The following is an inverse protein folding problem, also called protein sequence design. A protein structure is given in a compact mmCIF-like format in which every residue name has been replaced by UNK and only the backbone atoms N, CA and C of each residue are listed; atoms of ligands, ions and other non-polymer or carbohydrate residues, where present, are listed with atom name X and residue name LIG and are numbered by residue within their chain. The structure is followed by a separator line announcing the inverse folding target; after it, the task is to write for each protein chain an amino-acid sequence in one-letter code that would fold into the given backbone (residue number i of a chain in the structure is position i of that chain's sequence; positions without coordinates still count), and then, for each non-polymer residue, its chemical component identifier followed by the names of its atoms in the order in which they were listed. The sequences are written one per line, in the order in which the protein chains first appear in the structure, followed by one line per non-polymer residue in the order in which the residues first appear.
data_IF_798052736576
#
_entry.id   IF_798052736576
#
_cell.length_a   1.000
_cell.length_b   1.000
_cell.length_c   1.000
_cell.angle_alpha   90.00
_cell.angle_beta   90.00
_cell.angle_gamma   90.00
#
_symmetry.space_group_name_H-M   'P 1'
#
loop_
_entity.id
_entity.type
_entity.pdbx_description
1 polymer ?
#
# COMPACT_ATOMS: atom_id res chain seq x y z
N UNK A 1 6.18 -50.49 -5.23
CA UNK A 1 5.95 -49.40 -6.28
C UNK A 1 4.14 -48.88 -6.63
N UNK A 2 3.61 -49.70 -6.70
CA UNK A 2 2.06 -49.08 -7.32
C UNK A 2 1.18 -48.94 -5.84
N UNK A 3 2.23 -49.06 -4.59
CA UNK A 3 0.97 -48.69 -3.33
C UNK A 3 1.24 -47.44 -3.03
N UNK A 4 2.55 -47.09 -3.19
CA UNK A 4 3.46 -45.32 -2.92
C UNK A 4 2.70 -44.76 -4.41
N UNK A 5 2.69 -45.28 -5.28
CA UNK A 5 2.01 -44.21 -6.31
C UNK A 5 0.49 -43.87 -5.87
N UNK A 6 -0.37 -45.45 -5.63
CA UNK A 6 -1.60 -45.21 -5.06
C UNK A 6 -2.13 -44.12 -4.65
N UNK A 7 -0.92 -44.28 -2.97
CA UNK A 7 -1.37 -43.19 -1.60
C UNK A 7 -0.93 -42.01 -2.15
N UNK A 8 0.15 -41.64 -2.88
CA UNK A 8 -0.15 -40.34 -3.39
C UNK A 8 -1.15 -39.52 -3.88
N UNK A 9 -1.44 -40.01 -4.76
CA UNK A 9 -2.84 -39.71 -5.80
C UNK A 9 -4.29 -39.92 -4.49
N UNK A 10 -3.84 -40.63 -3.29
CA UNK A 10 -5.34 -40.15 -2.76
C UNK A 10 -4.88 -39.08 -1.76
N UNK A 11 -3.66 -38.86 -1.70
CA UNK A 11 -3.17 -37.31 -1.13
C UNK A 11 -3.60 -36.15 -1.87
N UNK A 12 -3.22 -36.11 -3.30
CA UNK A 12 -3.42 -35.34 -3.71
C UNK A 12 -4.66 -34.98 -4.20
N UNK A 13 -5.96 -35.90 -4.42
CA UNK A 13 -7.34 -35.96 -4.30
C UNK A 13 -7.76 -34.89 -2.93
N UNK A 14 -7.09 -35.80 -1.79
CA UNK A 14 -7.82 -35.36 -0.68
C UNK A 14 -7.56 -33.62 -0.28
N UNK A 15 -6.05 -33.00 -0.92
CA UNK A 15 -5.49 -31.58 -0.98
C UNK A 15 -6.43 -31.02 -1.76
N UNK A 16 -6.87 -31.48 -2.88
CA UNK A 16 -7.86 -30.70 -4.10
C UNK A 16 -8.92 -30.70 -3.13
N UNK A 17 -10.25 -31.60 -2.58
CA UNK A 17 -11.03 -31.61 -2.25
C UNK A 17 -10.94 -30.56 -1.05
N UNK A 18 -10.23 -30.60 0.32
CA UNK A 18 -10.13 -29.65 1.21
C UNK A 18 -10.12 -28.47 0.72
N UNK A 19 -9.15 -28.11 -0.58
CA UNK A 19 -8.71 -26.58 -0.68
C UNK A 19 -10.47 -25.91 -1.41
N UNK A 20 -10.52 -26.30 -2.12
CA UNK A 20 -12.01 -26.37 -3.10
C UNK A 20 -13.63 -25.93 -1.59
N UNK A 21 -13.22 -27.47 -0.72
CA UNK A 21 -14.36 -26.67 0.22
C UNK A 21 -13.95 -25.92 1.13
N UNK A 22 -12.46 -25.86 1.62
CA UNK A 22 -12.39 -24.30 2.24
C UNK A 22 -12.45 -23.09 1.50
N UNK A 23 -11.91 -23.08 0.36
CA UNK A 23 -12.70 -22.16 -0.44
C UNK A 23 -14.06 -21.46 -0.91
N UNK A 24 -14.95 -22.73 -0.86
CA UNK A 24 -16.48 -22.45 -0.85
C UNK A 24 -16.86 -22.13 0.19
N UNK A 25 -16.38 -22.69 1.87
CA UNK A 25 -16.65 -22.35 2.90
C UNK A 25 -16.73 -20.66 3.34
N UNK A 26 -15.62 -20.29 2.80
CA UNK A 26 -14.71 -19.04 3.06
C UNK A 26 -15.54 -18.16 2.32
N UNK A 27 -15.87 -17.80 1.21
CA UNK A 27 -16.83 -17.46 0.10
C UNK A 27 -18.51 -17.08 0.11
N UNK A 28 -18.77 -18.37 0.95
CA UNK A 28 -20.25 -18.56 0.76
C UNK A 28 -21.00 -18.43 2.12
N UNK A 29 -20.33 -19.67 3.45
CA UNK A 29 -20.45 -20.04 4.73
C UNK A 29 -19.73 -19.39 5.21
N UNK A 30 -18.91 -18.26 5.57
CA UNK A 30 -18.40 -18.14 6.46
C UNK A 30 -19.14 -16.36 7.12
N UNK A 31 -19.07 -16.05 8.17
CA UNK A 31 -19.05 -15.15 8.90
C UNK A 31 -18.89 -13.39 8.37
N UNK A 32 -17.35 -14.17 7.14
CA UNK A 32 -16.75 -13.04 6.90
C UNK A 32 -16.74 -13.08 5.32
N UNK A 33 -17.92 -13.62 4.97
CA UNK A 33 -18.44 -13.66 3.69
C UNK A 33 -19.56 -12.34 3.34
N UNK A 34 -20.03 -11.67 4.82
CA UNK A 34 -21.10 -10.93 4.70
C UNK A 34 -20.43 -9.34 4.17
N UNK A 35 -19.10 -9.74 4.44
CA UNK A 35 -18.22 -8.38 4.25
C UNK A 35 -18.19 -8.04 2.40
N UNK A 36 -18.30 -6.82 2.02
CA UNK A 36 -17.51 -6.98 0.85
C UNK A 36 -16.08 -6.57 0.32
N UNK A 37 -15.61 -8.04 0.30
CA UNK A 37 -14.34 -8.06 -0.54
C UNK A 37 -13.82 -8.64 -1.67
N UNK A 38 -12.79 -8.44 -1.89
CA UNK A 38 -12.12 -9.04 -3.31
C UNK A 38 -12.14 -10.30 -2.97
N UNK A 39 -13.15 -11.10 -3.65
CA UNK A 39 -13.08 -12.61 -3.98
C UNK A 39 -12.00 -13.54 -4.25
N UNK A 40 -11.10 -12.82 -4.67
CA UNK A 40 -10.16 -13.71 -5.61
C UNK A 40 -9.19 -14.01 -4.28
N UNK A 41 -8.80 -13.00 -3.15
CA UNK A 41 -8.21 -13.12 -1.82
C UNK A 41 -8.48 -13.55 -0.78
N UNK A 42 -9.62 -14.65 -0.85
CA UNK A 42 -10.66 -15.53 0.03
C UNK A 42 -10.20 -16.66 -0.12
N UNK A 43 -9.49 -17.41 -1.26
CA UNK A 43 -8.87 -18.59 -1.40
C UNK A 43 -7.88 -18.27 -0.19
N UNK A 44 -7.26 -19.54 0.79
CA UNK A 44 -6.47 -19.63 1.88
C UNK A 44 -5.36 -18.87 1.07
N UNK A 45 -4.56 -19.87 -0.04
CA UNK A 45 -2.97 -19.40 -0.06
C UNK A 45 -2.45 -18.88 -1.59
N UNK A 46 -3.69 -19.40 -2.76
CA UNK A 46 -3.81 -19.36 -3.93
C UNK A 46 -3.19 -18.15 -4.35
N UNK A 47 -4.18 -17.07 -3.27
CA UNK A 47 -3.98 -15.74 -4.27
C UNK A 47 -1.92 -15.52 -4.03
N UNK A 48 -1.70 -15.13 -2.68
CA UNK A 48 -0.24 -15.83 -2.18
C UNK A 48 0.59 -16.41 -3.23
N UNK A 49 0.77 -17.51 -3.25
CA UNK A 49 0.88 -18.55 -3.96
C UNK A 49 1.49 -17.71 -5.70
N UNK A 50 0.22 -17.43 -6.07
CA UNK A 50 0.57 -16.81 -7.59
C UNK A 50 1.60 -15.55 -7.48
N UNK A 51 1.33 -14.45 -6.45
CA UNK A 51 2.47 -13.46 -6.65
C UNK A 51 4.02 -13.95 -6.31
N UNK A 52 3.77 -15.12 -5.39
CA UNK A 52 5.61 -15.53 -4.86
C UNK A 52 6.29 -16.74 -6.11
N UNK A 53 5.44 -17.42 -6.19
CA UNK A 53 5.18 -18.37 -6.95
C UNK A 53 6.20 -18.18 -8.32
N UNK A 54 4.78 -17.96 -9.21
CA UNK A 54 4.60 -17.38 -10.26
C UNK A 54 5.27 -16.36 -11.03
N UNK A 55 4.95 -15.44 -10.21
CA UNK A 55 5.54 -13.52 -10.28
C UNK A 55 6.56 -13.06 -9.74
N UNK A 56 7.26 -14.35 -8.58
CA UNK A 56 8.82 -14.28 -8.59
C UNK A 56 8.89 -13.27 -7.20
N UNK A 57 7.97 -13.65 -5.85
CA UNK A 57 8.14 -13.25 -4.78
C UNK A 57 7.51 -11.83 -4.49
N UNK A 58 6.40 -11.12 -5.59
CA UNK A 58 6.25 -9.91 -5.56
C UNK A 58 5.05 -9.38 -4.41
N UNK A 59 4.33 -10.61 -3.74
CA UNK A 59 3.23 -10.14 -2.96
C UNK A 59 3.21 -9.43 -2.03
N UNK A 60 4.19 -9.02 -1.36
CA UNK A 60 4.76 -7.95 -0.07
C UNK A 60 4.23 -6.53 -0.86
N UNK A 61 4.59 -6.09 -2.60
CA UNK A 61 4.08 -5.09 -3.16
C UNK A 61 2.99 -4.89 -3.42
N UNK A 62 2.05 -6.01 -3.44
CA UNK A 62 0.38 -6.28 -3.82
C UNK A 62 -0.21 -6.13 -2.68
N UNK A 63 0.65 -6.56 -1.57
CA UNK A 63 -0.22 -6.13 -0.28
C UNK A 63 -0.24 -4.74 0.48
N UNK A 64 0.88 -4.11 0.12
CA UNK A 64 1.96 -2.80 0.20
C UNK A 64 0.56 -1.45 -0.81
N UNK A 65 0.10 -1.95 -2.13
CA UNK A 65 -0.36 -1.44 -2.58
C UNK A 65 -1.99 -1.65 -1.92
N UNK A 66 -2.45 -2.83 -2.16
CA UNK A 66 -4.18 -3.01 -1.45
C UNK A 66 -4.40 -1.89 -0.18
N UNK A 67 -2.85 -1.98 0.58
CA UNK A 67 -3.23 -1.64 1.82
C UNK A 67 -3.12 0.20 2.04
N UNK A 68 -2.81 0.54 1.47
CA UNK A 68 -2.14 1.82 0.70
C UNK A 68 -3.96 2.77 -0.23
N UNK A 69 -4.52 1.94 -1.38
CA UNK A 69 -5.66 2.01 -1.64
C UNK A 69 -7.00 2.12 -0.91
N UNK A 70 -7.05 1.27 0.25
CA UNK A 70 -8.00 0.85 1.26
C UNK A 70 -8.09 1.72 2.57
N UNK A 71 -7.00 2.31 2.64
CA UNK A 71 -6.42 3.12 4.05
C UNK A 71 -6.55 4.27 3.20
N UNK A 72 -6.20 4.79 2.14
CA UNK A 72 -6.61 5.92 1.05
C UNK A 72 -8.35 6.12 1.42
N UNK A 73 -9.20 5.18 0.58
CA UNK A 73 -10.40 5.31 0.37
C UNK A 73 -11.08 5.23 1.96
N UNK A 74 -10.72 4.97 2.84
CA UNK A 74 -11.54 4.85 4.00
C UNK A 74 -11.13 6.30 4.82
N UNK A 75 -9.88 6.89 4.06
CA UNK A 75 -9.91 8.45 5.05
C UNK A 75 -10.84 9.72 4.15
N UNK A 76 -10.91 9.13 3.03
CA UNK A 76 -11.78 10.19 2.10
C UNK A 76 -13.08 9.44 2.47
N UNK A 77 -13.78 8.32 2.49
CA UNK A 77 -14.78 8.43 2.70
C UNK A 77 -15.57 8.78 4.47
N UNK A 78 -14.33 9.05 5.28
CA UNK A 78 -14.69 9.07 6.63
C UNK A 78 -14.72 10.42 6.86
N UNK A 79 -13.89 11.20 5.92
CA UNK A 79 -14.45 13.27 5.63
C UNK A 79 -14.85 13.74 4.25
N UNK A 80 -16.20 13.69 5.12
CA UNK A 80 -17.06 14.33 3.61
C UNK A 80 -16.86 15.31 3.14
N UNK A 81 -15.72 16.42 4.19
CA UNK A 81 -15.23 17.46 3.07
C UNK A 81 -14.19 17.38 2.16
N UNK A 82 -13.33 16.09 2.44
CA UNK A 82 -12.50 15.77 1.34
C UNK A 82 -12.86 14.76 0.53
N UNK A 83 -14.19 14.46 0.77
CA UNK A 83 -14.45 13.49 -0.18
C UNK A 83 -15.32 14.51 -1.32
N UNK A 84 -16.48 15.67 -0.84
CA UNK A 84 -16.77 16.60 -1.66
C UNK A 84 -16.25 17.02 -2.50
N UNK A 85 -14.89 17.57 -2.11
CA UNK A 85 -13.78 18.53 -3.02
C UNK A 85 -13.28 17.77 -4.00
N UNK A 86 -12.88 16.28 -3.17
CA UNK A 86 -12.00 15.39 -4.41
C UNK A 86 -13.34 15.17 -5.70
N UNK A 87 -14.66 14.85 -5.41
CA UNK A 87 -16.10 14.51 -5.95
C UNK A 87 -15.71 15.84 -7.30
N UNK A 88 -16.06 17.20 -6.45
CA UNK A 88 -16.03 18.40 -7.31
C UNK A 88 -14.64 18.59 -8.11
N UNK A 89 -13.62 18.17 -8.11
CA UNK A 89 -12.41 18.02 -8.91
C UNK A 89 -12.54 16.90 -9.77
N UNK A 90 -12.97 15.72 -9.44
CA UNK A 90 -13.07 14.98 -11.00
C UNK A 90 -13.95 15.14 -11.38
N UNK A 91 -15.64 15.35 -11.41
CA UNK A 91 -16.60 16.37 -11.98
C UNK A 91 -15.83 17.04 -12.98
N UNK A 92 -14.65 18.39 -12.99
CA UNK A 92 -14.47 19.13 -13.66
C UNK A 92 -13.82 18.20 -14.74
N UNK A 93 -12.96 16.71 -14.46
CA UNK A 93 -12.71 16.37 -15.63
C UNK A 93 -13.01 15.44 -16.35
N UNK A 94 -14.05 15.07 -15.85
CA UNK A 94 -15.50 13.59 -16.29
C UNK A 94 -16.50 14.17 -16.50
N UNK A 95 -17.08 15.30 -17.32
CA UNK A 95 -18.54 15.54 -17.20
C UNK A 95 -19.41 14.40 -17.89
N UNK A 96 -18.60 13.48 -18.68
CA UNK A 96 -19.85 12.29 -19.07
C UNK A 96 -19.08 10.89 -18.16
N UNK A 97 -19.97 10.37 -17.51
CA UNK A 97 -19.66 9.39 -17.17
C UNK A 97 -19.48 7.75 -18.01
N UNK A 98 -19.74 8.05 -19.07
CA UNK A 98 -18.94 6.88 -20.21
C UNK A 98 -17.60 7.24 -20.68
N UNK A 99 -17.14 8.53 -20.27
CA UNK A 99 -15.92 8.91 -21.10
C UNK A 99 -14.95 8.51 -20.35
N UNK A 100 -13.92 7.94 -20.37
CA UNK A 100 -12.76 7.54 -19.56
C UNK A 100 -11.62 8.66 -19.88
N UNK A 101 -11.21 9.68 -19.17
CA UNK A 101 -10.00 10.44 -19.28
C UNK A 101 -8.66 9.70 -19.44
N UNK A 102 -7.62 10.52 -20.36
CA UNK A 102 -6.25 9.74 -20.12
C UNK A 102 -6.10 10.17 -18.96
N UNK A 103 -5.15 8.87 -18.29
CA UNK A 103 -3.89 9.06 -17.02
C UNK A 103 -3.27 10.13 -17.06
N UNK A 104 -2.79 10.87 -17.86
CA UNK A 104 -2.08 12.57 -17.82
C UNK A 104 -3.20 13.34 -17.90
N UNK A 105 -4.29 13.35 -17.40
CA UNK A 105 -5.56 14.62 -16.52
C UNK A 105 -5.41 14.28 -15.69
N UNK A 106 -5.32 13.24 -15.50
CA UNK A 106 -5.48 12.68 -13.58
C UNK A 106 -4.20 13.26 -13.24
N UNK A 107 -2.80 13.16 -13.22
CA UNK A 107 -1.99 12.65 -13.18
C UNK A 107 -1.22 14.68 -13.12
N UNK A 108 -2.39 15.28 -13.44
CA UNK A 108 -2.59 16.84 -13.72
C UNK A 108 -3.13 17.48 -12.81
N UNK A 109 -4.21 17.06 -12.02
CA UNK A 109 -4.91 17.31 -10.83
C UNK A 109 -4.01 17.64 -9.36
N UNK A 110 -3.58 18.52 -8.91
CA UNK A 110 -2.89 19.02 -7.51
C UNK A 110 -3.63 18.35 -6.55
N UNK A 111 -4.51 18.19 -6.15
CA UNK A 111 -5.63 17.83 -5.10
C UNK A 111 -5.63 16.38 -5.76
N UNK A 112 -5.82 15.87 -6.22
CA UNK A 112 -5.86 14.48 -6.67
C UNK A 112 -4.27 13.88 -5.98
N UNK A 113 -2.98 14.13 -6.50
CA UNK A 113 -1.77 13.96 -6.03
C UNK A 113 -1.59 14.17 -4.56
N UNK A 114 -2.14 15.67 -4.26
CA UNK A 114 -2.32 15.50 -2.70
C UNK A 114 -2.31 14.36 -1.74
N UNK A 115 -4.34 14.03 -2.31
CA UNK A 115 -4.93 12.94 -1.14
C UNK A 115 -3.69 11.42 -1.92
N UNK A 116 -3.11 11.41 -3.04
CA UNK A 116 -2.51 10.07 -3.34
C UNK A 116 -1.06 10.21 -2.20
N UNK A 117 -0.65 11.00 -2.09
CA UNK A 117 0.84 11.84 -1.76
C UNK A 117 0.72 12.02 0.09
N UNK A 118 -1.13 12.02 0.54
CA UNK A 118 -1.53 11.58 1.52
C UNK A 118 -1.72 10.39 2.06
N UNK A 119 -2.43 9.85 1.20
CA UNK A 119 -2.72 7.88 1.47
C UNK A 119 -1.50 7.83 1.63
N UNK A 120 -0.40 7.56 0.87
CA UNK A 120 0.78 7.40 0.48
C UNK A 120 1.57 7.67 2.41
N UNK A 121 1.83 8.59 2.86
CA UNK A 121 1.86 8.91 4.12
C UNK A 121 1.11 8.09 5.36
N UNK A 122 -0.14 7.82 5.26
CA UNK A 122 -0.89 7.54 6.28
C UNK A 122 -0.84 5.75 6.06
N UNK A 123 -0.65 5.10 5.00
CA UNK A 123 -0.41 3.93 5.12
C UNK A 123 1.02 3.39 5.29
N UNK A 124 1.83 4.12 5.88
CA UNK A 124 2.80 3.87 6.56
C UNK A 124 4.05 2.51 6.07
N UNK A 125 3.34 1.92 4.82
CA UNK A 125 4.21 0.61 3.73
C UNK A 125 4.71 -0.47 5.01
N UNK A 126 5.86 -0.58 5.03
CA UNK A 126 6.50 -1.30 5.95
C UNK A 126 6.94 -0.65 7.07
N UNK A 127 6.55 -1.26 8.45
CA UNK A 127 6.79 -0.89 9.93
C UNK A 127 7.74 -1.13 10.15
N UNK A 128 8.36 -2.09 9.97
CA UNK A 128 9.60 -2.95 10.10
C UNK A 128 10.72 -1.52 9.90
N UNK A 129 11.73 -1.47 10.61
CA UNK A 129 12.64 -0.98 10.12
C UNK A 129 13.78 -1.59 9.35
N UNK A 130 14.27 -1.07 7.95
CA UNK A 130 14.64 -1.73 7.33
C UNK A 130 16.24 -1.21 7.63
N UNK A 131 16.83 -2.05 8.32
CA UNK A 131 18.42 -1.62 8.40
C UNK A 131 19.84 -1.01 7.03
N UNK A 132 20.19 -0.13 7.32
CA UNK A 132 21.67 0.10 6.14
C UNK A 132 22.27 0.32 6.94
N UNK A 133 23.44 -0.36 6.82
CA UNK A 133 25.02 -0.01 6.83
C UNK A 133 25.85 -0.23 5.52
N UNK A 134 26.74 0.71 5.95
CA UNK A 134 27.52 1.19 5.04
C UNK A 134 28.87 0.29 5.11
N UNK A 135 29.21 -0.91 3.83
CA UNK A 135 30.20 -1.84 4.00
C UNK A 135 31.31 -1.56 4.08
N UNK A 136 32.19 -0.16 3.37
CA UNK A 136 33.40 0.50 3.13
C UNK A 136 34.13 1.42 4.01
N UNK A 137 33.06 2.85 3.67
CA UNK A 137 33.42 3.88 4.79
C UNK A 137 32.60 4.07 6.16
N UNK A 138 32.56 5.05 7.03
CA UNK A 138 31.99 5.66 8.07
C UNK A 138 31.16 6.67 7.70
N UNK A 139 29.99 6.80 8.47
CA UNK A 139 28.93 7.69 7.90
C UNK A 139 29.09 8.80 8.78
N UNK A 140 29.16 9.93 8.02
CA UNK A 140 28.95 11.58 9.17
C UNK A 140 27.24 11.81 8.94
N UNK A 141 26.87 11.83 10.44
CA UNK A 141 25.66 12.55 10.45
C UNK A 141 25.44 13.73 11.49
N UNK A 142 25.02 14.48 11.04
CA UNK A 142 25.47 15.77 11.45
C UNK A 142 26.77 16.04 12.19
N UNK A 143 27.24 16.34 13.33
CA UNK A 143 28.38 16.28 14.28
C UNK A 143 29.19 14.93 14.78
N UNK A 144 28.20 13.51 14.34
CA UNK A 144 28.46 12.73 14.37
C UNK A 144 29.20 11.83 13.84
N UNK A 145 30.40 11.22 14.09
CA UNK A 145 30.78 9.94 13.15
C UNK A 145 30.27 8.30 13.26
N UNK A 146 29.42 7.82 12.29
CA UNK A 146 29.01 6.68 12.87
C UNK A 146 30.01 5.53 12.04
N UNK A 147 30.38 4.42 12.97
CA UNK A 147 31.65 3.62 12.36
C UNK A 147 31.00 2.52 11.37
N UNK A 148 32.08 2.34 10.41
CA UNK A 148 31.62 1.12 9.54
C UNK A 148 31.00 -0.09 10.04
N UNK A 149 30.00 -0.66 9.28
CA UNK A 149 29.59 -1.82 9.77
C UNK A 149 28.41 -1.54 10.91
N UNK A 150 28.69 -0.43 11.26
CA UNK A 150 27.37 -0.42 11.77
C UNK A 150 25.46 0.25 11.31
N UNK A 151 24.88 -0.61 11.92
CA UNK A 151 23.50 -0.66 11.04
C UNK A 151 22.78 0.23 11.61
N UNK A 152 22.41 1.38 10.72
CA UNK A 152 21.34 2.33 11.01
C UNK A 152 20.28 2.33 10.56
N UNK A 153 19.41 2.19 11.27
CA UNK A 153 17.40 2.50 10.68
C UNK A 153 16.62 3.30 11.24
N UNK A 154 15.69 3.73 10.23
CA UNK A 154 14.47 4.80 11.22
C UNK A 154 13.16 3.52 10.96
N UNK A 155 12.03 4.57 11.71
CA UNK A 155 10.80 4.15 11.69
C UNK A 155 10.13 4.89 10.91
N UNK A 156 9.42 4.55 9.60
CA UNK A 156 8.56 4.87 8.72
C UNK A 156 7.52 5.93 9.20
N UNK A 157 7.22 4.91 10.57
CA UNK A 157 5.94 5.59 11.35
C UNK A 157 6.04 6.96 12.00
N UNK A 158 7.73 6.73 12.99
CA UNK A 158 7.89 8.04 13.49
C UNK A 158 8.16 8.98 12.66
N UNK A 159 8.70 9.27 11.10
CA UNK A 159 9.11 9.80 10.21
C UNK A 159 8.03 10.61 9.76
N UNK A 160 7.06 9.53 9.24
CA UNK A 160 5.58 9.89 9.03
C UNK A 160 4.75 11.16 9.71
N UNK A 161 5.05 10.51 11.40
CA UNK A 161 3.96 11.13 11.85
C UNK A 161 5.14 12.35 12.85
N UNK A 162 6.31 12.85 12.44
CA UNK A 162 6.64 14.18 13.31
C UNK A 162 6.13 15.30 12.70
N UNK A 163 6.20 15.84 13.75
CA UNK A 163 5.14 16.98 14.08
C UNK A 163 6.22 18.29 13.07
N UNK A 164 7.55 18.05 13.31
CA UNK A 164 8.39 19.10 12.97
C UNK A 164 8.35 18.98 11.59
N UNK A 165 8.01 17.98 10.40
CA UNK A 165 7.95 17.41 9.20
C UNK A 165 6.58 17.91 8.75
N UNK A 166 5.66 17.07 9.79
CA UNK A 166 4.30 17.30 9.00
C UNK A 166 3.48 18.17 10.30
N UNK A 167 2.99 19.40 10.39
CA UNK A 167 3.04 20.55 11.70
C UNK A 167 1.12 20.31 11.81
N UNK A 168 0.63 19.41 10.71
CA UNK A 168 -0.96 18.98 11.57
C UNK A 168 -1.15 18.16 11.92
N UNK A 169 -2.16 17.54 12.89
CA UNK A 169 -2.48 16.48 13.65
C UNK A 169 -2.59 15.21 13.18
N UNK A 170 -2.20 13.93 13.68
CA UNK A 170 -2.12 12.19 13.69
C UNK A 170 -3.31 12.48 12.50
N UNK A 171 -3.85 13.02 11.43
CA UNK A 171 -4.95 12.42 10.92
C UNK A 171 -4.71 12.46 9.17
N UNK A 172 -5.61 12.32 8.54
CA UNK A 172 -5.68 12.78 6.75
C UNK A 172 -6.04 14.00 7.11
N UNK A 173 -4.87 14.20 6.00
CA UNK A 173 -5.33 16.51 6.09
C UNK A 173 -4.64 16.74 4.92
N UNK A 174 -5.54 16.94 4.22
CA UNK A 174 -5.39 17.95 2.38
C UNK A 174 -4.89 19.48 2.95
N UNK A 175 -4.20 20.06 2.50
CA UNK A 175 -4.17 21.46 2.80
C UNK A 175 -4.51 22.16 1.73
N UNK A 176 -5.30 22.64 1.64
CA UNK A 176 -6.12 23.67 1.23
C UNK A 176 -5.06 24.43 0.10
N UNK A 177 -3.51 24.60 0.13
CA UNK A 177 -2.80 25.53 0.03
C UNK A 177 -2.09 25.47 -1.17
N UNK A 178 -2.41 23.50 -1.72
CA UNK A 178 -1.90 23.08 -2.84
C UNK A 178 -2.36 23.35 -4.21
N UNK A 179 -3.75 24.86 -4.23
CA UNK A 179 -3.87 25.29 -5.25
C UNK A 179 -2.85 26.75 -5.58
N UNK A 180 -1.90 27.24 -5.01
CA UNK A 180 -1.02 27.86 -5.36
C UNK A 180 0.25 27.17 -6.00
N UNK A 181 0.75 27.23 -6.86
CA UNK A 181 2.15 27.22 -7.83
C UNK A 181 3.03 27.03 -6.21
N UNK A 182 3.49 25.86 -5.80
CA UNK A 182 5.08 26.09 -5.64
C UNK A 182 5.87 25.04 -6.23
N UNK A 183 6.32 26.05 -7.15
CA UNK A 183 7.91 26.26 -7.36
C UNK A 183 8.66 25.28 -6.34
N UNK A 184 9.56 23.96 -7.15
CA UNK A 184 10.05 22.96 -5.95
C UNK A 184 11.34 23.72 -6.05
N UNK A 185 11.17 24.53 -4.54
CA UNK A 185 12.07 24.56 -3.76
C UNK A 185 13.01 23.70 -3.87
N UNK A 186 14.31 23.35 -4.33
CA UNK A 186 15.27 21.79 -3.80
C UNK A 186 15.54 22.14 -2.36
N UNK A 187 14.86 21.46 -2.04
CA UNK A 187 15.41 20.70 -0.43
C UNK A 187 16.02 19.70 -0.25
N UNK A 188 16.69 19.57 -0.97
CA UNK A 188 18.41 18.78 -0.89
C UNK A 188 19.30 19.71 0.05
N UNK A 189 18.45 20.72 1.30
CA UNK A 189 20.01 20.30 2.15
C UNK A 189 20.33 19.28 2.55
N UNK A 190 22.20 19.79 2.44
CA UNK A 190 22.83 18.09 3.03
C UNK A 190 22.50 17.99 4.14
N UNK A 191 22.00 16.39 4.24
CA UNK A 191 21.75 15.80 5.38
C UNK A 191 23.22 15.55 5.71
#
# INVERSE_FOLDING_TARGET
MYFILSSLNHALVAVIVWTLYSAYWRLCLSPVAEFPGRKLAAPTFWYEFYYDFIRGGVYVYEIEKMHMLASTRYFVLANLDILTRLLAVLETVTPDPTSSPSQQVFESLPYLNADTDEGFRMSYGSMHRLSRSHPKDTIQFRDRTISLGTPVSFSNYLLHSELEIFPHPPGFTLNASLTSNQSSTNACDPI
#
